data_IF_373740359977
#
_entry.id   IF_373740359977
#
_cell.length_a   1.000
_cell.length_b   1.000
_cell.length_c   1.000
_cell.angle_alpha   90.00
_cell.angle_beta   90.00
_cell.angle_gamma   90.00
#
_symmetry.space_group_name_H-M   'P 1'
#
loop_
_entity.id
_entity.type
_entity.pdbx_description
1 polymer ?
#
# COMPACT_ATOMS: atom_id res chain seq x y z
N UNK A 1 -4.28 18.17 -5.30
CA UNK A 1 -3.21 17.41 -4.66
C UNK A 1 -2.99 17.17 -6.00
N UNK A 2 -1.14 16.33 -5.40
CA UNK A 2 -0.08 16.51 -6.47
C UNK A 2 -0.54 14.57 -7.23
N UNK A 3 -0.72 14.78 -8.49
CA UNK A 3 -0.73 13.41 -9.24
C UNK A 3 0.24 12.98 -10.31
N UNK A 4 0.81 12.00 -9.92
CA UNK A 4 2.19 11.37 -10.33
C UNK A 4 1.70 9.15 -11.74
N UNK A 5 2.21 9.68 -12.80
CA UNK A 5 2.25 8.19 -12.84
C UNK A 5 3.66 7.24 -12.57
N UNK A 6 3.26 6.19 -12.57
CA UNK A 6 4.82 5.07 -12.21
C UNK A 6 5.93 5.68 -12.82
N UNK A 7 5.75 6.42 -13.83
CA UNK A 7 7.25 6.64 -14.55
C UNK A 7 7.46 8.05 -13.95
N UNK A 8 6.89 9.03 -13.60
CA UNK A 8 6.77 10.14 -13.04
C UNK A 8 7.06 10.20 -11.42
N UNK A 9 6.34 8.88 -10.81
CA UNK A 9 7.16 8.37 -9.54
C UNK A 9 8.36 7.78 -9.33
N UNK A 10 8.86 6.57 -10.68
CA UNK A 10 10.48 6.39 -10.32
C UNK A 10 11.31 7.50 -10.56
N UNK A 11 11.28 8.66 -11.39
CA UNK A 11 11.81 9.80 -11.46
C UNK A 11 11.78 10.59 -10.20
N UNK A 12 11.25 10.60 -9.82
CA UNK A 12 10.79 11.40 -8.56
C UNK A 12 11.72 10.53 -7.49
N UNK A 13 11.60 9.33 -7.10
CA UNK A 13 12.68 8.55 -6.36
C UNK A 13 13.77 8.71 -6.48
N UNK A 14 14.25 8.69 -7.64
CA UNK A 14 15.30 8.61 -8.48
C UNK A 14 16.29 10.36 -7.59
N UNK A 15 15.43 11.63 -7.65
CA UNK A 15 15.97 12.24 -7.62
C UNK A 15 16.24 12.70 -5.60
N UNK A 16 15.45 11.50 -5.00
CA UNK A 16 15.63 11.77 -3.50
C UNK A 16 16.28 10.37 -3.30
N UNK A 17 17.19 9.75 -3.89
CA UNK A 17 17.99 9.41 -4.07
C UNK A 17 18.98 10.07 -3.29
N UNK A 18 20.27 9.45 -1.96
CA UNK A 18 20.89 9.67 -1.43
C UNK A 18 20.50 11.03 -0.64
N UNK A 19 19.68 11.83 -0.69
CA UNK A 19 18.90 12.89 0.07
C UNK A 19 18.57 12.74 1.71
N UNK A 20 18.72 13.28 2.39
CA UNK A 20 17.88 13.55 3.95
C UNK A 20 16.45 12.52 4.15
N UNK A 21 16.40 11.17 4.81
CA UNK A 21 15.24 10.82 5.38
C UNK A 21 13.92 11.52 5.00
N UNK A 22 14.24 12.58 5.86
CA UNK A 22 13.04 13.63 5.80
C UNK A 22 12.37 14.26 4.61
N UNK A 23 13.17 14.18 3.53
CA UNK A 23 12.31 14.28 2.28
C UNK A 23 11.43 13.70 1.75
N UNK A 24 11.33 12.32 2.09
CA UNK A 24 10.50 11.30 1.43
C UNK A 24 9.27 11.55 1.77
N UNK A 25 9.06 12.66 3.25
CA UNK A 25 7.50 13.25 3.43
C UNK A 25 6.98 13.90 2.36
N UNK A 26 7.83 14.37 1.57
CA UNK A 26 7.15 14.87 0.01
C UNK A 26 6.25 13.94 -0.79
N UNK A 27 6.41 12.93 -0.69
CA UNK A 27 5.46 11.57 -1.09
C UNK A 27 3.93 11.38 -0.31
N UNK A 28 3.97 12.16 0.60
CA UNK A 28 2.65 12.17 1.14
C UNK A 28 1.16 12.74 0.67
N UNK A 29 0.39 12.01 0.67
CA UNK A 29 -1.12 12.97 -0.23
C UNK A 29 -0.69 12.66 -1.77
N UNK A 30 0.18 12.11 -2.37
CA UNK A 30 0.30 12.14 -4.09
C UNK A 30 -0.35 10.82 -4.29
N UNK A 31 -1.35 11.32 -5.12
CA UNK A 31 -1.76 10.18 -6.40
C UNK A 31 -0.73 9.83 -6.82
N UNK A 32 -0.74 8.40 -7.12
CA UNK A 32 0.19 7.78 -7.87
C UNK A 32 -0.49 6.56 -8.65
N UNK A 33 -0.44 6.80 -9.91
CA UNK A 33 -1.11 5.93 -10.99
C UNK A 33 -0.53 4.73 -11.36
N UNK A 34 -1.12 3.65 -11.85
CA UNK A 34 -0.71 2.35 -12.19
C UNK A 34 -1.36 1.99 -12.98
N UNK A 35 -2.71 2.60 -13.64
CA UNK A 35 -3.44 2.09 -14.45
C UNK A 35 -4.73 1.46 -14.19
N UNK A 36 -3.92 0.63 -13.47
CA UNK A 36 -5.39 -0.33 -12.87
C UNK A 36 -5.27 -0.42 -11.17
N UNK A 37 -4.70 0.87 -11.17
CA UNK A 37 -4.59 1.00 -9.44
C UNK A 37 -4.36 2.49 -9.14
N UNK A 38 -4.80 3.20 -8.02
CA UNK A 38 -4.51 4.67 -7.48
C UNK A 38 -3.78 4.00 -5.97
N UNK A 39 -2.64 4.51 -6.04
CA UNK A 39 -1.84 4.60 -4.66
C UNK A 39 -1.60 5.92 -3.81
N UNK A 40 -1.69 5.91 -2.56
CA UNK A 40 -1.44 7.17 -1.91
C UNK A 40 -0.81 6.89 -0.55
N UNK A 41 0.34 7.27 -0.52
CA UNK A 41 0.69 7.20 1.27
C UNK A 41 0.03 8.46 2.10
N UNK A 42 -0.58 7.41 2.47
CA UNK A 42 -1.51 8.33 4.21
C UNK A 42 -0.75 8.68 5.20
N UNK A 43 0.65 8.02 5.40
CA UNK A 43 1.48 8.27 6.21
C UNK A 43 3.04 7.91 5.35
N UNK A 44 4.05 8.82 5.79
CA UNK A 44 5.09 8.45 5.67
C UNK A 44 6.30 8.75 6.93
N UNK A 45 6.90 7.21 6.71
CA UNK A 45 8.15 7.47 7.81
C UNK A 45 8.89 8.37 8.28
N UNK A 46 9.35 8.26 9.17
CA UNK A 46 9.96 10.46 9.37
C UNK A 46 11.70 9.43 9.46
N UNK A 47 12.09 8.18 9.84
CA UNK A 47 13.43 7.82 9.81
C UNK A 47 13.38 6.34 9.58
N UNK A 48 14.58 5.57 8.94
CA UNK A 48 14.22 4.25 8.62
C UNK A 48 13.27 2.87 10.28
N UNK A 49 14.01 3.90 11.42
CA UNK A 49 13.05 2.56 12.52
C UNK A 49 11.75 2.91 12.78
N UNK A 50 11.60 4.13 12.39
CA UNK A 50 10.38 4.30 13.03
C UNK A 50 8.90 3.93 12.59
N UNK A 51 7.32 3.47 12.77
CA UNK A 51 6.57 2.91 12.17
C UNK A 51 6.60 2.68 10.68
N UNK A 52 6.27 1.84 9.68
CA UNK A 52 6.20 2.15 8.40
C UNK A 52 5.59 3.31 7.53
N UNK A 53 6.14 3.17 6.60
CA UNK A 53 5.05 4.28 6.11
C UNK A 53 3.58 3.24 5.37
N UNK A 54 2.55 3.92 5.57
CA UNK A 54 1.07 3.73 5.05
C UNK A 54 0.78 4.27 3.89
N UNK A 55 0.22 3.23 3.02
CA UNK A 55 -0.18 3.15 1.48
C UNK A 55 -1.85 2.88 1.61
N UNK A 56 -2.56 3.27 0.83
CA UNK A 56 -3.46 2.85 0.26
C UNK A 56 -3.92 2.66 -1.06
N UNK A 57 -4.30 1.56 -1.13
CA UNK A 57 -4.33 1.22 -2.68
C UNK A 57 -5.80 1.08 -2.94
N UNK A 58 -6.61 2.07 -4.20
CA UNK A 58 -7.88 2.23 -4.38
C UNK A 58 -7.65 0.97 -6.17
N UNK A 59 -8.48 0.00 -5.59
CA UNK A 59 -8.84 -0.39 -7.47
C UNK A 59 -10.26 -0.23 -8.12
N UNK A 60 -10.24 0.46 -9.11
CA UNK A 60 -11.74 0.26 -9.92
C UNK A 60 -12.50 -0.83 -10.00
N UNK A 61 -14.30 -1.25 -9.89
CA UNK A 61 -14.82 -1.83 -9.95
C UNK A 61 -14.57 -2.22 -11.58
N UNK A 62 -14.49 -1.61 -12.35
CA UNK A 62 -14.11 -1.96 -13.82
C UNK A 62 -12.76 -3.01 -13.30
N UNK A 63 -12.06 -2.42 -13.23
CA UNK A 63 -10.95 -3.72 -12.91
C UNK A 63 -11.11 -4.91 -12.15
N UNK A 64 -11.55 -4.66 -10.80
CA UNK A 64 -11.42 -5.90 -10.19
C UNK A 64 -12.12 -6.93 -10.57
N UNK A 65 -14.07 -5.95 -10.87
CA UNK A 65 -14.73 -7.17 -11.60
C UNK A 65 -15.49 -7.97 -10.89
N UNK A 66 -15.55 -7.81 -9.51
CA UNK A 66 -16.36 -8.44 -8.33
C UNK A 66 -17.49 -8.14 -8.61
N UNK A 67 -18.15 -9.06 -8.46
CA UNK A 67 -19.79 -9.51 -8.05
C UNK A 67 -20.71 -8.02 -7.12
N UNK A 68 -21.15 -7.57 -7.04
CA UNK A 68 -21.66 -6.14 -6.26
C UNK A 68 -22.04 -7.10 -5.03
N UNK A 69 -23.04 -8.29 -5.25
CA UNK A 69 -23.29 -9.07 -3.96
C UNK A 69 -22.00 -8.83 -2.93
N UNK A 70 -21.00 -8.84 -3.24
CA UNK A 70 -19.48 -9.71 -2.24
C UNK A 70 -19.74 -8.02 -1.63
N UNK A 71 -20.06 -6.99 -1.86
CA UNK A 71 -20.04 -5.41 -1.36
C UNK A 71 -21.67 -5.09 -0.62
N UNK A 72 -22.27 -5.95 -0.58
CA UNK A 72 -23.88 -5.86 -0.19
C UNK A 72 -23.54 -6.41 1.23
N UNK A 73 -24.72 -5.86 2.28
CA UNK A 73 -25.35 -6.85 3.51
C UNK A 73 -24.10 -7.40 4.52
N UNK A 74 -24.36 -8.86 4.90
CA UNK A 74 -23.53 -9.48 5.67
C UNK A 74 -22.68 -9.99 4.98
N UNK A 75 -22.32 -9.73 3.26
CA UNK A 75 -21.54 -10.61 2.43
C UNK A 75 -20.21 -9.94 2.80
N UNK A 76 -19.98 -8.70 3.01
CA UNK A 76 -18.98 -7.63 2.94
C UNK A 76 -18.11 -7.98 4.13
N UNK A 77 -18.15 -8.42 5.43
CA UNK A 77 -17.18 -8.64 6.38
C UNK A 77 -16.42 -9.93 5.75
N UNK A 78 -17.08 -11.03 5.40
CA UNK A 78 -16.73 -12.05 5.10
C UNK A 78 -15.79 -11.91 3.58
N UNK A 79 -16.09 -11.48 2.83
CA UNK A 79 -15.61 -10.96 1.70
C UNK A 79 -14.53 -10.10 1.72
N UNK A 80 -14.16 -9.55 2.62
CA UNK A 80 -13.16 -8.57 2.96
C UNK A 80 -11.90 -9.01 4.16
N UNK A 81 -12.38 -9.45 4.92
CA UNK A 81 -11.24 -10.49 5.66
C UNK A 81 -11.07 -11.43 4.60
N UNK A 82 -11.87 -12.18 3.79
CA UNK A 82 -10.79 -12.93 2.38
C UNK A 82 -9.70 -12.72 1.88
N UNK A 83 -10.54 -10.75 1.35
CA UNK A 83 -9.21 -10.68 0.30
C UNK A 83 -8.40 -10.18 1.27
N UNK A 84 -8.36 -9.78 3.05
CA UNK A 84 -7.10 -9.57 4.03
C UNK A 84 -5.99 -10.52 3.99
N UNK A 85 -6.84 -11.69 4.03
CA UNK A 85 -6.16 -13.53 4.27
C UNK A 85 -5.16 -13.49 2.99
N UNK A 86 -5.74 -13.31 2.07
CA UNK A 86 -4.86 -13.25 0.66
C UNK A 86 -4.03 -12.76 0.45
N UNK A 87 -4.22 -11.09 0.93
CA UNK A 87 -3.25 -10.21 0.66
C UNK A 87 -2.20 -10.42 1.71
N UNK A 88 -2.44 -10.47 3.35
CA UNK A 88 -1.55 -11.24 3.96
C UNK A 88 -0.35 -12.22 3.54
N UNK A 89 -0.74 -13.28 2.97
CA UNK A 89 -0.36 -14.55 2.56
C UNK A 89 0.71 -14.00 0.83
N UNK A 90 0.04 -13.30 0.16
CA UNK A 90 0.87 -12.12 -0.80
C UNK A 90 2.12 -11.34 -0.16
N UNK A 91 1.60 -10.49 0.56
CA UNK A 91 2.60 -9.35 1.07
C UNK A 91 4.02 -10.55 1.87
N UNK A 92 3.51 -11.26 2.36
CA UNK A 92 4.71 -12.64 2.95
C UNK A 92 5.90 -12.50 1.89
N UNK A 93 5.32 -13.00 0.69
CA UNK A 93 6.28 -13.18 -0.17
C UNK A 93 7.59 -12.43 -0.32
N UNK A 94 6.73 -11.10 -0.38
CA UNK A 94 7.81 -9.55 -0.83
C UNK A 94 8.69 -9.27 0.45
N UNK A 95 7.88 -9.50 1.36
CA UNK A 95 8.62 -9.61 2.66
C UNK A 95 9.76 -10.00 3.40
N UNK A 96 11.16 -9.05 3.29
CA UNK A 96 12.45 -9.69 3.47
C UNK A 96 13.20 -8.50 4.11
N UNK A 97 14.28 -9.03 5.14
CA UNK A 97 15.11 -8.29 5.71
C UNK A 97 16.03 -7.65 4.93
N UNK A 98 16.07 -6.42 4.75
CA UNK A 98 17.26 -5.74 3.94
C UNK A 98 17.44 -4.21 4.39
N UNK A 99 18.66 -3.41 4.61
CA UNK A 99 18.76 -2.12 5.14
C UNK A 99 18.69 -2.56 6.60
N UNK A 100 18.69 -1.42 7.16
CA UNK A 100 18.21 -0.33 8.38
C UNK A 100 16.79 -0.94 8.40
N UNK A 101 16.12 -1.14 9.64
CA UNK A 101 14.89 -0.45 10.15
C UNK A 101 13.83 -1.57 9.84
N UNK A 102 12.91 -0.92 8.74
CA UNK A 102 11.72 -1.42 8.67
C UNK A 102 12.26 -1.34 6.90
N UNK A 103 13.17 -1.39 6.58
CA UNK A 103 13.24 -1.57 4.79
C UNK A 103 12.83 -2.58 4.19
N UNK A 104 12.47 -2.99 3.31
CA UNK A 104 11.58 -3.62 2.33
C UNK A 104 10.36 -4.40 2.97
N UNK A 105 10.19 -4.05 3.96
CA UNK A 105 8.73 -4.17 4.94
C UNK A 105 7.83 -4.41 3.81
N UNK A 106 7.35 -4.89 3.87
CA UNK A 106 5.88 -4.90 3.16
C UNK A 106 4.89 -5.96 3.75
N UNK A 107 3.79 -5.43 4.17
CA UNK A 107 2.79 -6.43 4.61
C UNK A 107 1.67 -5.07 5.44
N UNK A 108 0.71 -6.18 5.79
CA UNK A 108 -0.80 -5.62 6.47
C UNK A 108 -0.64 -6.65 7.60
N UNK A 109 -1.64 -5.70 8.82
CA UNK A 109 -2.49 -6.36 9.77
C UNK A 109 -2.66 -7.58 9.74
N UNK A 110 -1.94 -8.37 10.64
CA UNK A 110 -2.03 -10.03 10.59
C UNK A 110 -3.58 -10.25 10.74
N UNK A 111 -4.23 -11.44 9.78
CA UNK A 111 -5.72 -11.78 10.09
C UNK A 111 -5.94 -12.78 11.41
N UNK A 112 -7.00 -12.61 12.21
CA UNK A 112 -6.66 -13.48 13.03
C UNK A 112 -7.75 -15.03 12.94
N UNK A 113 -7.64 -15.50 14.11
CA UNK A 113 -8.34 -16.78 13.91
C UNK A 113 -10.57 -16.56 13.34
N UNK A 114 -10.10 -15.26 13.89
CA UNK A 114 -12.00 -14.81 13.75
C UNK A 114 -12.32 -14.06 12.34
N UNK A 115 -13.20 -13.33 11.86
CA UNK A 115 -13.58 -13.01 10.73
C UNK A 115 -14.10 -11.60 11.40
N UNK A 116 -13.41 -10.57 11.24
CA UNK A 116 -14.19 -9.36 11.92
C UNK A 116 -14.38 -7.98 10.46
#
# INVERSE_FOLDING_TARGET
MKYLTKHQLRRHLEKLHGRKYSRYKELKNIVIDYDCAKAIFTKVQNDPHAPPSIMEITIPSSIHSFPQEFFEGKSVIAFTDYIARVLYSVTKKYNRKCGSGYSCFVGIPKPSSRIL
#
